data_IF_830608647225
#
_entry.id   IF_830608647225
#
_cell.length_a   1.000
_cell.length_b   1.000
_cell.length_c   1.000
_cell.angle_alpha   90.00
_cell.angle_beta   90.00
_cell.angle_gamma   90.00
#
_symmetry.space_group_name_H-M   'P 1'
#
loop_
_entity.id
_entity.type
_entity.pdbx_description
1 polymer ?
#
# COMPACT_ATOMS: atom_id res chain seq x y z
N UNK A 1 -14.02 -14.34 -25.80
CA UNK A 1 -12.82 -13.43 -25.57
C UNK A 1 -12.72 -12.95 -24.69
N UNK A 2 -11.42 -13.53 -23.42
CA UNK A 2 -11.41 -13.46 -22.21
C UNK A 2 -10.60 -11.85 -21.60
N UNK A 3 -11.00 -11.00 -21.10
CA UNK A 3 -10.32 -9.62 -21.04
C UNK A 3 -8.92 -9.68 -20.14
N UNK A 4 -8.02 -8.72 -20.66
CA UNK A 4 -7.06 -9.14 -19.03
C UNK A 4 -7.29 -8.80 -17.87
N UNK A 5 -8.32 -8.56 -17.30
CA UNK A 5 -8.99 -7.96 -16.13
C UNK A 5 -9.18 -9.45 -16.14
N UNK A 6 -10.41 -10.28 -16.72
CA UNK A 6 -10.99 -11.71 -16.41
C UNK A 6 -9.66 -12.19 -16.00
N UNK A 7 -8.77 -12.61 -16.77
CA UNK A 7 -7.68 -13.98 -16.97
C UNK A 7 -6.61 -13.44 -16.08
N UNK A 8 -6.16 -11.68 -16.05
CA UNK A 8 -6.14 -11.68 -14.24
C UNK A 8 -6.70 -12.30 -13.19
N UNK A 9 -7.33 -12.15 -13.06
CA UNK A 9 -8.71 -12.60 -11.72
C UNK A 9 -8.34 -13.51 -11.73
N UNK A 10 -8.42 -14.28 -12.80
CA UNK A 10 -8.43 -15.88 -12.71
C UNK A 10 -7.61 -16.55 -12.46
N UNK A 11 -6.15 -16.28 -12.66
CA UNK A 11 -4.82 -16.45 -12.29
C UNK A 11 -4.30 -15.83 -10.66
N UNK A 12 -4.53 -14.72 -10.38
CA UNK A 12 -4.47 -14.30 -9.00
C UNK A 12 -5.27 -14.39 -7.80
N UNK A 13 -7.09 -14.21 -8.32
CA UNK A 13 -7.49 -14.58 -7.31
C UNK A 13 -8.46 -12.96 -7.37
N UNK A 14 -7.34 -12.30 -7.62
CA UNK A 14 -7.61 -10.63 -7.44
C UNK A 14 -7.55 -10.11 -8.36
N UNK A 15 -8.38 -8.51 -8.36
CA UNK A 15 -8.37 -7.54 -9.17
C UNK A 15 -7.20 -6.68 -9.40
N UNK A 16 -6.50 -6.45 -11.04
CA UNK A 16 -5.29 -6.05 -10.70
C UNK A 16 -5.20 -4.63 -9.72
N UNK A 17 -6.12 -3.87 -9.43
CA UNK A 17 -6.38 -2.62 -8.81
C UNK A 17 -5.86 -2.91 -7.60
N UNK A 18 -6.94 -4.37 -7.05
CA UNK A 18 -6.12 -4.37 -5.51
C UNK A 18 -5.25 -5.05 -5.61
N UNK A 19 -3.79 -6.00 -6.85
CA UNK A 19 -2.99 -6.43 -6.46
C UNK A 19 -1.66 -5.47 -6.58
N UNK A 20 -1.80 -4.55 -7.17
CA UNK A 20 -1.58 -3.05 -7.88
C UNK A 20 -1.28 -2.04 -6.11
N UNK A 21 -2.30 -2.39 -5.65
CA UNK A 21 -2.43 -1.62 -3.77
C UNK A 21 -1.74 -2.12 -3.13
N UNK A 22 -1.87 -3.57 -2.74
CA UNK A 22 -0.76 -4.64 -1.97
C UNK A 22 0.55 -4.44 -2.52
N UNK A 23 1.19 -4.02 -3.46
CA UNK A 23 2.11 -4.40 -3.68
C UNK A 23 2.63 -3.15 -3.22
N UNK A 24 1.87 -1.61 -3.76
CA UNK A 24 2.40 -0.27 -3.24
C UNK A 24 2.43 -0.06 -1.83
N UNK A 25 1.30 -0.86 -1.32
CA UNK A 25 1.30 -1.19 0.34
C UNK A 25 2.39 -1.59 0.78
N UNK A 26 2.61 -2.71 0.43
CA UNK A 26 3.82 -3.46 0.47
C UNK A 26 5.87 -2.92 0.24
N UNK A 27 5.36 -2.07 -0.61
CA UNK A 27 6.72 -1.09 -0.56
C UNK A 27 6.69 0.12 0.50
N UNK A 28 5.79 0.37 0.85
CA UNK A 28 5.91 1.48 2.12
C UNK A 28 6.35 0.94 3.57
N UNK A 29 6.00 -0.55 3.68
CA UNK A 29 6.07 -0.66 4.75
C UNK A 29 7.86 -0.86 5.40
N UNK A 30 9.08 -1.10 4.65
CA UNK A 30 10.43 -0.93 4.45
C UNK A 30 10.97 0.90 4.83
N UNK A 31 10.50 1.55 4.23
CA UNK A 31 10.86 3.40 4.18
C UNK A 31 9.75 3.28 5.58
N UNK A 32 8.98 3.30 6.00
CA UNK A 32 7.85 3.49 7.17
C UNK A 32 8.50 2.91 8.12
N UNK A 33 9.91 1.35 8.22
CA UNK A 33 10.21 0.89 9.34
C UNK A 33 11.45 1.21 9.72
N UNK A 34 12.50 2.08 8.57
CA UNK A 34 13.79 2.04 8.51
C UNK A 34 14.35 3.59 8.30
N UNK A 35 13.45 4.66 8.05
CA UNK A 35 13.63 6.17 7.81
C UNK A 35 12.74 6.89 9.07
N UNK A 36 13.02 8.08 8.99
CA UNK A 36 12.55 9.25 9.32
C UNK A 36 11.22 10.00 8.88
N UNK A 37 11.33 9.41 7.46
CA UNK A 37 10.63 10.14 6.88
C UNK A 37 9.49 10.72 6.84
N UNK A 38 8.68 11.86 6.85
CA UNK A 38 7.22 11.68 7.07
C UNK A 38 6.29 10.69 6.00
N UNK A 39 5.37 10.80 6.78
CA UNK A 39 4.56 9.84 6.08
C UNK A 39 3.79 9.92 4.78
N UNK A 40 3.25 11.44 4.58
CA UNK A 40 3.34 12.11 3.41
C UNK A 40 4.29 12.22 1.89
N UNK A 41 5.32 11.83 2.45
CA UNK A 41 6.41 11.74 1.48
C UNK A 41 6.34 10.04 1.34
N UNK A 42 6.82 9.25 2.06
CA UNK A 42 6.35 7.53 1.78
C UNK A 42 5.07 7.57 1.06
N UNK A 43 4.17 8.43 1.39
CA UNK A 43 2.67 8.04 0.20
C UNK A 43 3.02 8.74 -0.97
N UNK A 44 3.96 9.63 -1.55
CA UNK A 44 4.43 10.06 -2.77
C UNK A 44 4.83 9.32 -3.25
N UNK A 45 6.28 8.89 -2.74
CA UNK A 45 7.34 7.83 -3.39
C UNK A 45 6.73 6.34 -3.40
N UNK A 46 5.40 5.89 -2.96
CA UNK A 46 4.21 4.83 -2.91
C UNK A 46 3.16 5.05 -4.35
N UNK A 47 3.64 6.20 -4.23
CA UNK A 47 2.62 6.32 -6.17
C UNK A 47 0.96 6.81 -5.32
N UNK A 48 1.09 7.80 -4.57
CA UNK A 48 0.31 7.87 -3.80
C UNK A 48 0.10 9.41 -4.12
N UNK A 49 -1.22 10.36 -4.33
CA UNK A 49 -1.37 11.76 -4.74
C UNK A 49 -2.12 12.15 -3.20
N UNK A 50 -2.82 11.54 -3.14
CA UNK A 50 -2.99 11.81 -1.29
C UNK A 50 -2.99 11.00 -0.73
N UNK A 51 -2.25 11.52 0.58
CA UNK A 51 -1.91 11.07 1.64
C UNK A 51 -3.29 10.67 2.90
N UNK A 52 -4.03 10.73 2.80
CA UNK A 52 -5.13 10.49 3.29
C UNK A 52 -5.43 9.20 2.77
N UNK A 53 -5.86 8.67 1.66
CA UNK A 53 -6.13 7.74 1.12
C UNK A 53 -5.09 6.72 1.23
N UNK A 54 -3.72 6.99 1.29
CA UNK A 54 -2.29 6.73 1.35
C UNK A 54 -2.70 5.49 3.19
N UNK A 55 -3.26 6.50 4.47
CA UNK A 55 -3.13 5.71 5.80
C UNK A 55 -4.39 5.33 5.57
N UNK A 56 -5.74 5.23 5.07
CA UNK A 56 -7.03 4.21 5.04
C UNK A 56 -6.36 3.02 4.57
N UNK A 57 -5.75 3.15 3.37
CA UNK A 57 -5.44 1.71 2.78
C UNK A 57 -4.81 0.81 3.45
N UNK A 58 -3.41 1.93 4.38
CA UNK A 58 -2.22 1.07 4.95
C UNK A 58 -2.67 0.60 6.35
N UNK A 59 -4.32 1.48 7.11
CA UNK A 59 -4.56 0.70 7.77
C UNK A 59 -5.56 -0.42 8.07
N UNK A 60 -6.57 -0.06 7.05
CA UNK A 60 -7.38 -1.10 6.41
C UNK A 60 -6.56 -2.52 6.31
N UNK A 61 -5.26 -2.27 5.74
CA UNK A 61 -4.26 -3.58 5.15
C UNK A 61 -3.71 -4.32 6.55
N UNK A 62 -2.58 -3.56 7.42
CA UNK A 62 -2.12 -3.49 8.58
C UNK A 62 -2.87 -3.56 9.75
N UNK A 63 -4.00 -3.26 9.98
CA UNK A 63 -4.91 -3.06 11.28
C UNK A 63 -4.23 -1.57 12.25
N UNK A 64 -3.13 -0.82 11.76
CA UNK A 64 -2.75 0.06 12.47
C UNK A 64 -2.26 1.52 11.41
N UNK A 65 -2.39 2.19 11.67
CA UNK A 65 -1.92 3.57 11.27
C UNK A 65 -0.36 4.04 10.82
N UNK A 66 0.04 3.86 9.78
CA UNK A 66 1.56 4.19 9.46
C UNK A 66 2.45 4.89 10.65
N UNK A 67 2.25 5.59 11.47
CA UNK A 67 2.87 6.20 12.25
C UNK A 67 2.69 5.37 13.86
N UNK A 68 1.64 4.74 14.00
CA UNK A 68 1.82 3.57 14.87
C UNK A 68 2.51 2.39 14.50
N UNK A 69 2.49 1.62 13.19
CA UNK A 69 3.30 0.80 12.57
C UNK A 69 4.89 1.19 12.71
N UNK A 70 5.27 2.28 12.27
CA UNK A 70 6.55 2.97 12.80
C UNK A 70 6.89 2.79 14.07
N UNK A 71 6.27 3.43 15.11
CA UNK A 71 6.59 3.20 16.52
C UNK A 71 6.71 1.56 17.04
N UNK A 72 6.10 0.97 16.43
CA UNK A 72 6.20 -0.45 16.96
C UNK A 72 7.10 -1.10 16.17
N UNK A 73 7.69 -0.67 15.24
CA UNK A 73 9.20 -1.34 14.64
C UNK A 73 10.58 -0.89 15.12
N UNK A 74 10.29 0.67 15.32
CA UNK A 74 11.48 1.21 15.96
C UNK A 74 11.87 0.51 17.83
#
# INVERSE_FOLDING_TARGET
MRTLTGAFVAATGVTPLQYQQDLRMGHAELPLATTDRAVEQVARDCGYADPRHFRRLFTHRYGVSPRAFRAAVA
#
